data_IF_435004870980
#
_entry.id   IF_435004870980
#
_cell.length_a   1.000
_cell.length_b   1.000
_cell.length_c   1.000
_cell.angle_alpha   90.00
_cell.angle_beta   90.00
_cell.angle_gamma   90.00
#
_symmetry.space_group_name_H-M   'P 1'
#
loop_
_entity.id
_entity.type
_entity.pdbx_description
1 polymer ?
#
# COMPACT_ATOMS: atom_id res chain seq x y z
N UNK A 1 7.52 1.37 -0.06
CA UNK A 1 6.81 2.98 0.72
C UNK A 1 7.67 3.57 1.20
N UNK A 2 7.78 3.39 1.85
CA UNK A 2 8.55 4.55 3.01
C UNK A 2 9.87 5.30 2.30
N UNK A 3 11.06 4.10 1.59
CA UNK A 3 11.97 5.03 1.54
C UNK A 3 11.59 5.54 0.07
N UNK A 4 10.70 4.73 -0.62
CA UNK A 4 10.32 5.89 -1.79
C UNK A 4 9.92 6.60 -1.69
N UNK A 5 8.83 6.86 -1.12
CA UNK A 5 8.63 8.08 -0.16
C UNK A 5 9.48 9.48 -0.10
N UNK A 6 10.46 9.03 0.52
CA UNK A 6 12.05 9.74 1.29
C UNK A 6 13.24 10.18 -0.63
N UNK A 7 12.98 8.86 -1.84
CA UNK A 7 13.34 9.44 -2.75
C UNK A 7 12.67 10.56 -3.32
N UNK A 8 11.15 10.23 -3.33
CA UNK A 8 10.26 11.37 -4.20
C UNK A 8 10.65 12.72 -3.63
N UNK A 9 10.76 12.43 -2.21
CA UNK A 9 11.14 14.50 -1.98
C UNK A 9 12.77 14.48 -1.84
N UNK A 10 13.58 13.95 -2.66
CA UNK A 10 14.73 13.93 -2.40
C UNK A 10 15.60 14.14 -0.80
N UNK A 11 15.05 13.44 0.04
CA UNK A 11 15.48 13.02 1.38
C UNK A 11 16.35 12.14 1.25
N UNK A 12 17.69 11.90 1.20
CA UNK A 12 18.29 11.34 1.26
C UNK A 12 18.67 10.34 3.04
N UNK A 13 18.64 11.64 3.76
CA UNK A 13 19.00 11.08 5.25
C UNK A 13 18.23 10.61 6.35
N UNK A 14 16.84 11.05 5.81
CA UNK A 14 16.00 9.72 6.05
C UNK A 14 15.49 8.35 5.17
N UNK A 15 15.83 8.60 4.05
CA UNK A 15 16.23 7.39 3.16
C UNK A 15 17.08 6.29 3.96
N UNK A 16 18.21 6.53 4.38
CA UNK A 16 19.10 6.29 4.86
C UNK A 16 18.86 5.20 6.08
N UNK A 17 17.82 6.27 6.95
CA UNK A 17 17.70 5.89 8.52
C UNK A 17 16.44 4.94 7.86
N UNK A 18 15.62 4.83 7.09
CA UNK A 18 14.23 4.28 6.94
C UNK A 18 14.88 2.48 6.32
N UNK A 19 15.94 2.70 5.24
CA UNK A 19 16.69 1.35 5.15
C UNK A 19 17.41 0.78 6.02
N UNK A 20 18.17 1.49 7.09
CA UNK A 20 18.86 1.30 8.08
C UNK A 20 17.60 0.30 9.09
N UNK A 21 16.33 0.95 9.11
CA UNK A 21 15.22 0.87 10.39
C UNK A 21 15.00 -0.86 10.86
N UNK A 22 15.24 -0.94 11.91
CA UNK A 22 15.23 -2.73 12.44
C UNK A 22 13.94 -3.21 12.20
N UNK A 23 12.83 -2.65 12.35
CA UNK A 23 11.53 -3.03 11.93
C UNK A 23 10.82 -2.25 11.27
N UNK A 24 9.55 -2.34 10.86
CA UNK A 24 8.51 -1.26 10.00
C UNK A 24 7.65 -0.13 10.81
N UNK A 25 7.94 -0.82 12.42
CA UNK A 25 7.05 0.71 12.69
C UNK A 25 8.16 1.63 12.90
N UNK A 26 9.10 1.66 12.72
CA UNK A 26 10.41 2.56 13.32
C UNK A 26 10.71 3.18 11.32
N UNK A 27 10.47 2.20 10.27
CA UNK A 27 10.57 2.61 8.81
C UNK A 27 9.70 3.70 9.20
N UNK A 28 8.48 3.26 9.28
CA UNK A 28 6.98 4.15 9.18
C UNK A 28 7.34 5.58 10.07
N UNK A 29 7.64 5.28 11.46
CA UNK A 29 8.38 6.58 12.04
C UNK A 29 8.75 7.67 11.39
N UNK A 30 10.23 6.98 11.28
CA UNK A 30 10.97 7.94 9.87
C UNK A 30 10.32 8.36 8.83
N UNK A 31 9.63 7.51 8.02
CA UNK A 31 8.72 7.81 6.48
C UNK A 31 7.81 9.27 6.86
N UNK A 32 7.61 9.60 8.45
CA UNK A 32 7.03 10.47 8.52
C UNK A 32 7.38 11.72 9.22
N UNK A 33 9.02 11.99 9.03
CA UNK A 33 9.46 12.58 8.94
C UNK A 33 10.34 13.25 7.91
N UNK A 34 9.65 12.43 6.38
CA UNK A 34 10.56 13.27 4.97
C UNK A 34 10.11 14.48 4.71
N UNK A 35 11.68 15.35 4.55
CA UNK A 35 11.25 16.84 4.47
C UNK A 35 11.24 17.10 3.26
N UNK A 36 10.55 18.08 3.01
CA UNK A 36 10.19 18.92 1.57
C UNK A 36 8.57 17.67 1.10
N UNK A 37 8.00 17.37 2.07
CA UNK A 37 6.99 16.63 1.93
C UNK A 37 5.48 17.46 1.26
N UNK A 38 5.17 16.95 0.05
CA UNK A 38 4.13 17.76 -0.51
C UNK A 38 2.88 16.57 -0.79
N UNK A 39 1.67 16.86 -0.07
CA UNK A 39 0.92 15.99 -0.14
C UNK A 39 0.19 15.76 -2.40
N UNK A 40 0.22 16.91 -2.07
CA UNK A 40 -0.89 16.33 -3.84
C UNK A 40 0.32 15.60 -4.58
N UNK A 41 1.73 16.04 -4.85
CA UNK A 41 2.91 15.12 -5.32
C UNK A 41 2.79 13.38 -4.36
N UNK A 42 2.66 13.37 -3.32
CA UNK A 42 2.63 12.29 -2.52
C UNK A 42 1.58 11.44 -3.02
N UNK A 43 -0.03 12.00 -3.18
CA UNK A 43 -0.96 11.36 -4.11
C UNK A 43 -1.55 10.99 -5.21
N UNK A 44 -0.24 12.18 -6.02
CA UNK A 44 -0.34 11.21 -7.53
C UNK A 44 0.46 10.16 -7.45
N UNK A 45 2.04 9.75 -6.72
CA UNK A 45 2.76 8.92 -7.18
C UNK A 45 2.53 7.92 -6.15
N UNK A 46 2.02 7.64 -5.12
CA UNK A 46 1.98 6.56 -3.92
C UNK A 46 1.21 5.19 -4.15
N UNK A 47 0.35 5.10 -5.40
CA UNK A 47 -0.47 4.19 -5.53
C UNK A 47 0.83 3.47 -6.56
N UNK A 48 1.32 3.80 -7.06
CA UNK A 48 2.45 3.21 -8.28
C UNK A 48 3.47 2.91 -7.59
N UNK A 49 4.16 3.67 -6.55
CA UNK A 49 4.94 3.08 -5.49
C UNK A 49 4.55 2.25 -4.58
N UNK A 50 3.37 1.69 -4.52
CA UNK A 50 2.95 0.40 -3.74
C UNK A 50 2.64 -0.42 -4.61
N UNK A 51 2.33 -0.54 -5.70
CA UNK A 51 2.09 -1.35 -6.56
C UNK A 51 3.30 -2.34 -6.84
N UNK A 52 5.01 -0.93 -7.09
CA UNK A 52 6.08 -1.86 -7.06
C UNK A 52 6.50 -2.08 -6.08
N UNK A 53 6.21 -2.13 -4.63
CA UNK A 53 6.69 -2.69 -3.75
C UNK A 53 6.14 -3.98 -3.43
N UNK A 54 4.81 -4.10 -3.77
CA UNK A 54 4.17 -5.26 -3.71
C UNK A 54 4.61 -5.99 -5.09
N UNK A 55 4.82 -6.06 -5.77
CA UNK A 55 5.05 -6.49 -7.19
C UNK A 55 6.25 -7.59 -6.67
N UNK A 56 7.27 -6.40 -6.05
CA UNK A 56 8.79 -7.26 -5.95
C UNK A 56 8.59 -8.30 -4.47
N UNK A 57 8.01 -7.81 -3.65
CA UNK A 57 7.39 -8.92 -2.96
C UNK A 57 6.90 -10.20 -3.09
N UNK A 58 5.99 -10.05 -3.63
CA UNK A 58 4.99 -11.29 -4.67
C UNK A 58 5.72 -12.19 -5.51
N UNK A 59 6.54 -11.10 -6.75
CA UNK A 59 7.19 -12.04 -7.38
C UNK A 59 8.85 -12.82 -6.83
N UNK A 60 9.17 -12.06 -5.73
CA UNK A 60 10.14 -12.80 -5.31
C UNK A 60 9.84 -13.95 -4.21
N UNK A 61 8.74 -14.24 -3.98
CA UNK A 61 7.80 -15.26 -3.42
C UNK A 61 6.71 -15.54 -3.97
N UNK A 62 7.45 -17.26 -4.29
CA UNK A 62 5.82 -17.73 -4.77
C UNK A 62 4.66 -18.47 -3.96
N UNK A 63 4.65 -18.78 -2.84
CA UNK A 63 3.70 -19.11 -2.00
C UNK A 63 3.07 -17.88 -1.79
N UNK A 64 3.83 -17.04 -1.54
CA UNK A 64 2.89 -15.33 -1.82
C UNK A 64 2.37 -15.37 -2.74
N UNK A 65 3.01 -15.29 -3.89
CA UNK A 65 2.21 -14.82 -5.56
C UNK A 65 0.97 -16.00 -5.48
N UNK A 66 1.30 -17.01 -5.57
CA UNK A 66 0.05 -18.01 -5.57
C UNK A 66 -1.47 -18.29 -4.76
N UNK A 67 -1.02 -17.50 -3.22
CA UNK A 67 -1.96 -17.04 -2.47
C UNK A 67 -2.23 -15.79 -3.22
N UNK A 68 -2.14 -14.96 -3.67
CA UNK A 68 -2.88 -13.91 -4.21
C UNK A 68 -3.31 -13.95 -5.60
N UNK A 69 -2.80 -15.10 -6.82
CA UNK A 69 -3.43 -14.97 -7.90
C UNK A 69 -4.85 -16.01 -7.27
N UNK A 70 -4.56 -16.70 -6.18
CA UNK A 70 -5.69 -17.63 -5.67
C UNK A 70 -6.95 -16.68 -5.89
N UNK A 71 -6.65 -15.33 -4.91
CA UNK A 71 -7.58 -14.79 -5.34
C UNK A 71 -9.02 -14.44 -6.24
N UNK A 72 -8.56 -15.08 -7.43
CA UNK A 72 -9.20 -14.90 -8.65
C UNK A 72 -9.34 -13.62 -9.57
N UNK A 73 -10.83 -13.43 -9.73
CA UNK A 73 -11.41 -12.00 -10.02
C UNK A 73 -11.85 -11.03 -8.85
N UNK A 74 -11.96 -11.52 -7.50
CA UNK A 74 -12.58 -11.16 -6.81
C UNK A 74 -12.04 -9.17 -6.12
N UNK A 75 -12.76 -8.36 -5.47
CA UNK A 75 -12.42 -7.53 -5.01
C UNK A 75 -11.96 -7.40 -3.95
N UNK A 76 -10.51 -6.84 -3.99
CA UNK A 76 -9.88 -6.84 -2.79
C UNK A 76 -10.01 -5.42 -2.25
N UNK A 77 -10.30 -5.94 -0.40
CA UNK A 77 -10.32 -4.65 0.67
C UNK A 77 -9.72 -4.71 2.05
N UNK A 78 -8.92 -3.71 2.14
CA UNK A 78 -8.86 -3.51 3.62
C UNK A 78 -10.10 -2.83 4.35
N UNK A 79 -10.34 -3.89 4.89
CA UNK A 79 -11.52 -3.53 6.08
C UNK A 79 -11.00 -2.99 7.45
N UNK A 80 -10.45 -1.77 7.42
CA UNK A 80 -10.48 -0.90 8.71
C UNK A 80 -10.69 0.21 8.96
N UNK A 81 -11.73 0.83 9.88
CA UNK A 81 -11.95 1.48 10.28
C UNK A 81 -11.45 2.91 10.29
N UNK A 82 -10.37 2.57 10.25
CA UNK A 82 -9.45 3.76 11.40
C UNK A 82 -8.18 4.28 9.66
N UNK A 83 -8.05 3.70 8.49
CA UNK A 83 -7.73 4.12 7.65
C UNK A 83 -8.42 3.81 6.20
N UNK A 84 -9.07 5.34 5.57
CA UNK A 84 -9.32 5.68 4.22
C UNK A 84 -8.72 5.45 3.41
N UNK A 85 -7.67 5.59 3.28
CA UNK A 85 -6.52 6.03 1.96
C UNK A 85 -6.08 4.31 1.34
N UNK A 86 -5.94 3.51 2.49
CA UNK A 86 -5.51 2.25 2.01
C UNK A 86 -6.33 1.18 2.01
N UNK A 87 -7.52 1.64 2.95
CA UNK A 87 -8.61 0.88 3.31
C UNK A 87 -9.62 1.35 2.72
N UNK A 88 -10.98 0.65 2.98
CA UNK A 88 -12.37 1.18 2.72
C UNK A 88 -13.23 2.12 3.73
N UNK A 89 -12.61 2.07 4.72
CA UNK A 89 -12.71 3.26 6.19
C UNK A 89 -13.82 2.47 7.19
N UNK A 90 -14.32 0.72 6.32
CA UNK A 90 -15.50 0.27 7.63
C UNK A 90 -14.63 -1.01 8.16
N UNK A 91 -15.02 -1.44 9.53
CA UNK A 91 -14.64 -2.58 10.23
C UNK A 91 -15.11 -3.39 9.52
N UNK A 92 -14.54 -5.06 9.41
CA UNK A 92 -15.03 -6.19 9.14
C UNK A 92 -16.59 -6.54 8.61
N UNK A 93 -16.87 -6.21 10.06
CA UNK A 93 -18.13 -6.41 10.74
C UNK A 93 -19.63 -5.61 10.79
N UNK A 94 -19.25 -4.54 10.04
CA UNK A 94 -20.18 -3.83 9.83
C UNK A 94 -20.99 -3.85 8.43
N UNK A 95 -22.23 -3.64 8.95
CA UNK A 95 -23.38 -4.20 8.31
C UNK A 95 -23.15 -3.55 6.83
N UNK A 96 -23.50 -3.95 5.90
CA UNK A 96 -23.08 -4.10 4.56
C UNK A 96 -21.76 -3.29 4.07
N UNK A 97 -20.73 -4.17 4.45
CA UNK A 97 -19.11 -4.01 4.34
C UNK A 97 -19.33 -4.02 2.71
N UNK A 98 -19.83 -5.20 2.41
CA UNK A 98 -20.03 -5.89 0.83
C UNK A 98 -20.26 -4.71 -0.23
N UNK A 99 -21.29 -3.95 0.24
CA UNK A 99 -21.63 -2.46 -0.44
C UNK A 99 -20.83 -1.70 -1.01
N UNK A 100 -19.99 -1.89 -2.09
CA UNK A 100 -19.24 -0.62 -2.49
C UNK A 100 -19.91 1.02 -2.83
N UNK A 101 -20.68 1.24 -2.49
CA UNK A 101 -21.54 2.15 -2.30
C UNK A 101 -21.47 2.79 -0.53
N UNK A 102 -21.33 2.39 0.72
CA UNK A 102 -21.47 2.57 1.78
C UNK A 102 -19.61 3.02 1.95
N UNK A 103 -18.89 2.15 1.32
CA UNK A 103 -17.52 2.57 1.53
C UNK A 103 -17.32 4.03 1.43
N UNK A 104 -16.32 4.36 2.51
CA UNK A 104 -15.59 6.21 2.80
C UNK A 104 -14.33 6.13 3.15
N UNK A 105 -13.49 5.01 2.10
CA UNK A 105 -12.46 5.37 1.88
C UNK A 105 -12.00 4.73 0.46
N UNK A 106 -10.37 4.96 -0.12
CA UNK A 106 -10.45 4.75 -1.27
C UNK A 106 -9.72 3.53 -1.53
N UNK A 107 -9.85 2.41 -0.63
CA UNK A 107 -9.01 1.28 -0.92
C UNK A 107 -8.27 0.87 -2.04
N UNK A 108 -6.98 1.86 -1.60
CA UNK A 108 -5.31 1.61 -2.58
C UNK A 108 -4.75 0.81 -2.72
N UNK A 109 -4.96 -0.04 -1.22
CA UNK A 109 -4.17 -1.47 -1.25
C UNK A 109 -5.10 -2.87 -1.85
N UNK A 110 -6.28 -2.29 -1.70
CA UNK A 110 -7.26 -3.42 -2.46
C UNK A 110 -6.61 -3.27 -4.12
N UNK A 111 -6.53 -2.18 -4.44
CA UNK A 111 -6.26 -2.00 -5.85
C UNK A 111 -5.16 -1.80 -6.26
N UNK A 112 -3.66 -2.01 -5.75
CA UNK A 112 -2.47 -2.36 -5.98
C UNK A 112 -2.24 -3.93 -6.07
N UNK A 113 -2.74 -4.11 -4.90
CA UNK A 113 -2.67 -5.82 -4.84
C UNK A 113 -3.61 -6.46 -6.27
N UNK A 114 -4.69 -5.82 -6.52
CA UNK A 114 -5.40 -6.25 -7.75
C UNK A 114 -4.47 -5.95 -9.03
N UNK A 115 -3.70 -4.98 -9.31
CA UNK A 115 -2.79 -4.54 -10.05
C UNK A 115 -1.55 -5.39 -10.18
N UNK A 116 -1.19 -5.75 -9.08
CA UNK A 116 0.40 -6.51 -8.98
C UNK A 116 -0.58 -7.79 -9.34
N UNK A 117 -1.66 -9.03 -9.25
CA UNK A 117 -2.27 -9.79 -9.32
C UNK A 117 -2.11 -9.82 -10.92
N UNK A 118 -2.57 -8.87 -11.37
CA UNK A 118 -2.70 -8.78 -13.43
C UNK A 118 -1.56 -9.47 -13.64
N UNK A 119 -0.41 -8.42 -12.89
CA UNK A 119 0.79 -7.98 -13.79
C UNK A 119 1.79 -9.56 -13.86
N UNK A 120 1.50 -10.42 -12.17
CA UNK A 120 1.72 -11.56 -12.01
C UNK A 120 0.92 -13.02 -12.79
N UNK A 121 0.29 -12.89 -13.80
CA UNK A 121 0.07 -13.59 -14.66
C UNK A 121 0.68 -13.56 -16.37
N UNK A 122 1.46 -12.55 -16.63
CA UNK A 122 1.71 -12.29 -17.58
C UNK A 122 3.36 -13.33 -17.31
#
# INVERSE_FOLDING_TARGET
>A
MMAEKARLFNDSATLEKIINAKNPDAAKAYGREVRGFNQSIWDEHRLAIVIDGNLAKFSQNNALAEFLLNTGDKILVEASPVDRIWGIGLAEDFANIENPLTWNGLNLLGFALMAVREELKI
#
